data_IF_936770806709
#
_entry.id   IF_936770806709
#
_cell.length_a   1.000
_cell.length_b   1.000
_cell.length_c   1.000
_cell.angle_alpha   90.00
_cell.angle_beta   90.00
_cell.angle_gamma   90.00
#
_symmetry.space_group_name_H-M   'P 1'
#
loop_
_entity.id
_entity.type
_entity.pdbx_description
1 polymer ?
#
# COMPACT_ATOMS: atom_id res chain seq x y z
N UNK A 1 -4.82 -27.12 -16.56
CA UNK A 1 -3.26 -25.85 -16.79
C UNK A 1 -3.05 -26.09 -15.72
N UNK A 2 -1.47 -26.26 -15.59
CA UNK A 2 -0.36 -26.18 -14.52
C UNK A 2 -1.38 -24.58 -13.23
N UNK A 3 -1.16 -25.09 -12.12
CA UNK A 3 -1.40 -24.18 -11.20
C UNK A 3 -0.17 -23.19 -10.87
N UNK A 4 -0.26 -22.27 -10.93
CA UNK A 4 0.84 -21.23 -10.53
C UNK A 4 0.82 -21.49 -8.74
N UNK A 5 1.72 -22.28 -8.34
CA UNK A 5 2.49 -22.24 -7.36
C UNK A 5 3.11 -21.18 -6.66
N UNK A 6 2.26 -20.61 -5.34
CA UNK A 6 2.32 -19.50 -4.41
C UNK A 6 2.97 -20.23 -3.18
N UNK A 7 3.99 -18.99 -2.93
CA UNK A 7 4.41 -19.48 -1.54
C UNK A 7 4.38 -18.13 -0.36
N UNK A 8 3.91 -18.30 0.31
CA UNK A 8 3.56 -16.86 1.37
C UNK A 8 3.95 -17.03 2.47
N UNK A 9 5.16 -15.80 2.45
CA UNK A 9 6.53 -15.79 3.31
C UNK A 9 5.69 -14.60 4.41
N UNK A 10 5.56 -14.83 5.96
CA UNK A 10 4.71 -14.12 7.09
C UNK A 10 3.17 -14.52 7.36
N UNK A 11 3.06 -15.46 8.09
CA UNK A 11 1.72 -15.91 8.53
C UNK A 11 0.94 -15.13 9.40
N UNK A 12 0.97 -13.45 9.45
CA UNK A 12 0.39 -12.87 10.00
C UNK A 12 -0.95 -12.53 9.62
N UNK A 13 -1.33 -11.46 9.93
CA UNK A 13 -3.05 -11.06 9.74
C UNK A 13 -3.03 -11.10 8.17
N UNK A 14 -2.27 -9.87 7.72
CA UNK A 14 -2.42 -9.69 6.00
C UNK A 14 -1.52 -11.16 5.14
N UNK A 15 -1.12 -11.77 5.50
CA UNK A 15 -0.67 -13.42 4.63
C UNK A 15 -1.61 -14.04 4.68
N UNK A 16 -2.34 -13.87 6.11
CA UNK A 16 -3.62 -15.30 6.15
C UNK A 16 -4.86 -14.59 4.75
N UNK A 17 -5.00 -12.99 4.95
CA UNK A 17 -5.88 -12.31 3.95
C UNK A 17 -5.87 -13.10 2.46
N UNK A 18 -4.61 -12.55 2.13
CA UNK A 18 -4.16 -13.19 0.96
C UNK A 18 -4.17 -14.45 0.62
N UNK A 19 -3.46 -15.53 1.64
CA UNK A 19 -4.24 -16.98 1.59
C UNK A 19 -5.27 -17.17 1.25
N UNK A 20 -6.46 -16.56 1.90
CA UNK A 20 -7.81 -17.15 1.68
C UNK A 20 -8.12 -16.18 0.80
N UNK A 21 -7.88 -15.59 -0.12
CA UNK A 21 -8.23 -15.23 -1.54
C UNK A 21 -7.70 -16.05 -2.43
N UNK A 22 -6.83 -16.09 -2.51
CA UNK A 22 -5.41 -17.29 -3.33
C UNK A 22 -6.20 -18.32 -3.81
N UNK A 23 -6.53 -18.95 -2.14
CA UNK A 23 -7.12 -20.69 -2.56
C UNK A 23 -8.30 -20.90 -2.99
N UNK A 24 -9.35 -19.26 -3.25
CA UNK A 24 -10.47 -19.38 -4.11
C UNK A 24 -10.14 -19.29 -5.46
N UNK A 25 -9.04 -18.55 -5.98
CA UNK A 25 -8.76 -18.58 -7.51
C UNK A 25 -8.20 -20.01 -8.32
N UNK A 26 -9.30 -21.07 -8.84
CA UNK A 26 -8.89 -22.40 -9.66
C UNK A 26 -7.72 -22.25 -10.04
N UNK A 27 -7.12 -20.99 -10.70
CA UNK A 27 -5.62 -21.36 -11.32
C UNK A 27 -4.48 -21.39 -10.10
N UNK A 28 -4.73 -20.78 -9.14
CA UNK A 28 -3.75 -20.70 -7.94
C UNK A 28 -3.29 -22.01 -7.17
N UNK A 29 -2.55 -22.22 -6.22
CA UNK A 29 -2.28 -23.60 -5.24
C UNK A 29 -1.28 -22.57 -4.29
N UNK A 30 -1.48 -22.67 -3.13
CA UNK A 30 -0.89 -21.42 -2.42
C UNK A 30 -0.06 -23.31 -1.54
N UNK A 31 1.24 -23.53 -2.20
CA UNK A 31 2.11 -24.63 -1.75
C UNK A 31 2.58 -24.77 -0.52
N UNK A 32 3.17 -23.42 -0.35
CA UNK A 32 4.05 -23.77 0.42
C UNK A 32 3.84 -22.51 1.69
N UNK A 33 3.90 -22.24 2.81
CA UNK A 33 3.81 -21.62 4.37
C UNK A 33 4.97 -21.33 4.64
N UNK A 34 5.72 -19.98 4.88
CA UNK A 34 6.75 -19.83 6.27
C UNK A 34 6.43 -18.62 7.22
N UNK A 35 6.91 -19.27 8.52
CA UNK A 35 6.87 -17.82 9.65
C UNK A 35 8.00 -18.28 10.41
N UNK A 36 8.19 -17.00 10.98
CA UNK A 36 9.75 -17.48 12.15
C UNK A 36 8.68 -17.90 13.14
N UNK A 37 7.34 -17.92 13.33
CA UNK A 37 6.65 -18.97 14.58
C UNK A 37 5.64 -19.46 13.75
N UNK A 38 5.70 -20.90 13.99
CA UNK A 38 5.50 -22.25 13.44
C UNK A 38 4.56 -22.33 13.57
N UNK A 39 3.99 -22.14 14.72
CA UNK A 39 2.68 -22.42 14.99
C UNK A 39 1.83 -21.17 13.89
N UNK A 40 1.77 -19.84 13.49
CA UNK A 40 1.26 -19.32 12.45
C UNK A 40 1.42 -20.05 11.18
N UNK A 41 2.77 -20.44 11.02
CA UNK A 41 3.21 -21.39 9.56
C UNK A 41 1.74 -22.76 9.61
N UNK A 42 1.93 -23.69 10.36
CA UNK A 42 1.07 -24.48 10.60
C UNK A 42 -0.45 -24.65 10.57
N UNK A 43 -0.81 -22.98 11.42
CA UNK A 43 -1.96 -23.12 11.24
C UNK A 43 -2.38 -22.37 9.94
N UNK A 44 -1.96 -21.75 8.86
CA UNK A 44 -2.06 -21.25 7.67
C UNK A 44 -2.18 -22.22 6.64
N UNK A 45 -1.20 -23.50 7.14
CA UNK A 45 -0.94 -24.34 6.54
C UNK A 45 -2.39 -25.21 5.88
N UNK A 46 -2.65 -25.64 7.22
CA UNK A 46 -4.51 -26.10 7.74
C UNK A 46 -4.81 -25.61 7.22
N UNK A 47 -5.32 -24.26 6.64
CA UNK A 47 -6.62 -23.47 6.00
C UNK A 47 -6.42 -23.57 4.23
N UNK A 48 -5.18 -23.28 4.13
CA UNK A 48 -4.82 -23.47 2.66
C UNK A 48 -4.04 -25.14 1.88
N UNK A 49 -4.07 -25.97 2.60
CA UNK A 49 -3.48 -27.59 2.12
C UNK A 49 -2.00 -27.39 2.22
N UNK A 50 -1.46 -25.90 2.33
CA UNK A 50 0.37 -25.93 2.20
C UNK A 50 0.80 -26.75 2.90
N UNK A 51 2.15 -26.85 2.36
CA UNK A 51 3.21 -27.32 3.10
C UNK A 51 3.43 -26.28 4.13
N UNK A 52 4.18 -26.49 5.08
CA UNK A 52 5.11 -25.85 6.44
C UNK A 52 6.83 -25.93 5.20
N UNK A 53 7.60 -24.44 4.84
CA UNK A 53 8.53 -24.51 4.68
C UNK A 53 9.63 -24.49 6.24
N UNK A 54 10.73 -25.26 6.16
CA UNK A 54 11.55 -24.93 7.40
C UNK A 54 12.41 -23.31 7.20
N UNK A 55 12.77 -22.79 6.05
CA UNK A 55 13.07 -21.92 6.06
C UNK A 55 12.40 -21.06 4.34
N UNK A 56 12.94 -19.56 4.18
CA UNK A 56 12.67 -18.74 3.23
C UNK A 56 13.26 -19.33 1.80
N UNK A 57 14.34 -19.99 2.02
CA UNK A 57 15.02 -20.29 0.57
C UNK A 57 14.43 -21.31 0.35
N UNK A 58 13.89 -22.47 0.90
CA UNK A 58 12.89 -24.18 0.72
C UNK A 58 11.74 -23.16 0.06
N UNK A 59 11.17 -22.40 0.77
CA UNK A 59 9.83 -21.77 -0.01
C UNK A 59 10.22 -20.97 -1.03
N UNK A 60 11.22 -20.28 -1.46
CA UNK A 60 11.68 -19.22 -2.65
C UNK A 60 11.88 -21.00 -3.99
N UNK A 61 12.21 -21.56 -3.25
CA UNK A 61 12.94 -22.51 -4.65
C UNK A 61 11.71 -23.62 -4.98
N UNK A 62 10.66 -24.17 -4.02
CA UNK A 62 9.52 -24.68 -3.73
C UNK A 62 8.73 -24.32 -4.96
N UNK A 63 8.13 -22.83 -5.05
CA UNK A 63 6.96 -21.69 -5.95
C UNK A 63 7.58 -21.30 -7.22
N UNK A 64 6.97 -20.84 -8.08
CA UNK A 64 6.45 -19.73 -8.91
C UNK A 64 6.28 -18.42 -8.90
N UNK A 65 5.77 -18.08 -7.77
CA UNK A 65 5.49 -17.00 -6.78
C UNK A 65 5.57 -16.71 -5.48
N UNK A 66 6.07 -15.69 -4.78
CA UNK A 66 6.30 -15.44 -3.66
C UNK A 66 5.64 -14.05 -3.19
N UNK A 67 4.47 -14.15 -2.01
CA UNK A 67 4.14 -13.20 -1.42
C UNK A 67 4.84 -13.23 0.02
N UNK A 68 5.56 -11.63 0.02
CA UNK A 68 5.89 -11.20 0.72
C UNK A 68 5.33 -10.31 1.75
N UNK A 69 5.09 -10.89 3.04
CA UNK A 69 3.51 -10.22 4.18
C UNK A 69 4.10 -10.04 5.83
N UNK A 70 5.55 -10.71 5.62
CA UNK A 70 6.36 -9.99 6.85
C UNK A 70 6.41 -8.74 7.43
N UNK A 71 6.73 -8.53 8.93
CA UNK A 71 7.34 -6.81 9.33
C UNK A 71 7.99 -6.48 8.02
N UNK A 72 7.75 -4.90 7.84
CA UNK A 72 8.24 -4.20 6.65
C UNK A 72 9.89 -4.34 6.32
N UNK A 73 10.58 -4.40 7.77
CA UNK A 73 12.37 -4.31 7.12
C UNK A 73 12.46 -5.12 6.56
N UNK A 74 11.84 -6.51 6.54
CA UNK A 74 12.39 -7.75 6.35
C UNK A 74 11.52 -7.87 4.95
N UNK A 75 10.95 -7.07 4.12
CA UNK A 75 11.07 -7.16 2.87
C UNK A 75 11.95 -6.74 1.83
N UNK A 76 12.76 -5.99 1.86
CA UNK A 76 13.52 -5.79 1.02
C UNK A 76 14.81 -7.16 0.87
N UNK A 77 15.14 -7.64 1.86
CA UNK A 77 15.79 -8.77 1.32
C UNK A 77 15.24 -9.73 1.00
N UNK A 78 13.99 -10.57 1.57
CA UNK A 78 13.42 -11.43 1.27
C UNK A 78 12.86 -10.91 -0.57
N UNK A 79 12.57 -9.87 -0.63
CA UNK A 79 11.76 -9.70 -1.96
C UNK A 79 13.29 -9.85 -2.99
N UNK A 80 14.44 -9.44 -2.75
CA UNK A 80 15.61 -9.41 -3.45
C UNK A 80 16.04 -10.74 -3.55
N UNK A 81 16.07 -11.63 -2.48
CA UNK A 81 16.06 -13.29 -3.15
C UNK A 81 15.09 -13.59 -3.91
N UNK A 82 14.19 -13.36 -3.74
CA UNK A 82 13.04 -14.39 -4.64
C UNK A 82 13.48 -13.44 -6.15
N UNK A 83 13.68 -12.54 -6.12
CA UNK A 83 13.56 -11.85 -7.66
C UNK A 83 15.24 -12.53 -8.29
N UNK A 84 16.08 -12.59 -7.09
CA UNK A 84 17.10 -12.96 -7.29
C UNK A 84 16.96 -14.96 -8.05
N UNK A 85 16.03 -15.41 -6.98
CA UNK A 85 15.83 -17.03 -7.82
C UNK A 85 14.93 -16.51 -9.13
N UNK A 86 14.97 -15.97 -9.82
CA UNK A 86 13.69 -15.39 -11.11
C UNK A 86 12.14 -15.35 -10.39
N UNK A 87 11.75 -15.73 -9.10
CA UNK A 87 10.67 -15.98 -8.81
C UNK A 87 9.17 -14.86 -8.92
N UNK A 88 8.61 -14.55 -9.37
CA UNK A 88 7.65 -13.94 -9.61
C UNK A 88 7.23 -13.04 -8.06
N UNK A 89 6.84 -12.05 -7.72
CA UNK A 89 6.88 -11.32 -6.38
C UNK A 89 5.61 -10.79 -6.04
N UNK A 90 4.87 -10.61 -5.32
CA UNK A 90 3.90 -10.23 -4.56
C UNK A 90 4.48 -9.02 -3.46
N UNK A 91 4.79 -7.98 -3.30
CA UNK A 91 5.48 -7.66 -1.73
C UNK A 91 4.75 -6.66 -1.44
N UNK A 92 4.24 -7.11 0.00
CA UNK A 92 3.30 -5.77 0.73
C UNK A 92 3.94 -4.51 0.80
N UNK A 93 3.33 -3.29 1.33
CA UNK A 93 3.65 -1.92 1.26
C UNK A 93 4.30 -1.56 2.70
N UNK A 94 5.06 -1.10 3.51
CA UNK A 94 6.49 -0.87 2.01
C UNK A 94 7.15 -1.84 1.79
N UNK A 95 7.60 -1.61 0.47
CA UNK A 95 8.35 -3.00 0.27
C UNK A 95 10.04 -2.75 0.64
N UNK A 96 10.21 -1.36 0.90
CA UNK A 96 11.37 -0.97 1.63
C UNK A 96 11.44 0.41 2.55
N UNK A 97 12.46 0.32 3.58
CA UNK A 97 11.99 1.77 4.79
C UNK A 97 13.33 2.43 4.24
N UNK A 98 13.97 2.41 3.63
CA UNK A 98 15.14 3.15 2.83
C UNK A 98 14.84 3.21 1.70
N UNK A 99 15.66 4.08 0.95
CA UNK A 99 15.55 5.13 -0.49
C UNK A 99 16.94 3.84 -0.94
N UNK A 100 17.87 3.42 -0.36
CA UNK A 100 18.60 2.62 -0.39
C UNK A 100 18.60 1.08 -0.60
N UNK A 101 17.54 1.05 -0.09
CA UNK A 101 16.90 -0.22 -0.14
C UNK A 101 15.50 -0.17 -1.36
N UNK A 102 15.06 0.32 -1.54
CA UNK A 102 13.74 0.96 -2.59
C UNK A 102 14.34 1.01 -3.74
N UNK A 103 15.85 1.38 -4.28
CA UNK A 103 16.51 1.23 -5.08
C UNK A 103 17.33 -0.09 -5.21
N UNK A 104 17.33 -0.80 -4.23
CA UNK A 104 18.21 -1.80 -4.51
C UNK A 104 17.30 -3.28 -5.55
N UNK A 105 15.94 -2.60 -4.63
CA UNK A 105 14.62 -3.28 -5.81
C UNK A 105 14.02 -3.16 -6.55
N UNK A 106 13.99 -1.66 -7.25
CA UNK A 106 13.83 -1.13 -8.30
C UNK A 106 14.94 -1.78 -9.18
N UNK A 107 15.91 -1.79 -9.11
CA UNK A 107 16.91 -2.06 -10.19
C UNK A 107 16.88 -3.31 -10.15
N UNK A 108 16.58 -4.15 -9.34
CA UNK A 108 16.96 -5.92 -9.59
C UNK A 108 15.65 -5.88 -10.24
N UNK A 109 14.24 -5.70 -9.68
CA UNK A 109 13.26 -5.74 -10.54
C UNK A 109 13.12 -5.35 -12.15
N UNK A 110 13.87 -4.33 -12.31
CA UNK A 110 14.00 -4.00 -14.04
C UNK A 110 14.60 -4.88 -14.75
N UNK A 111 15.72 -5.30 -13.88
CA UNK A 111 16.86 -6.38 -14.92
C UNK A 111 15.85 -8.13 -14.79
N UNK A 112 14.80 -8.39 -13.92
CA UNK A 112 14.40 -9.16 -14.18
C UNK A 112 12.98 -9.20 -15.19
N UNK A 113 12.93 -10.51 -15.59
CA UNK A 113 11.62 -11.18 -16.20
C UNK A 113 10.44 -11.16 -15.45
N UNK A 114 10.68 -11.83 -14.18
CA UNK A 114 9.76 -12.53 -13.49
C UNK A 114 8.31 -10.62 -13.08
N UNK A 115 7.16 -11.05 -13.02
CA UNK A 115 6.60 -9.98 -12.16
C UNK A 115 6.70 -9.92 -11.03
N UNK A 116 7.26 -8.13 -10.50
CA UNK A 116 7.18 -7.90 -9.52
C UNK A 116 5.82 -6.73 -9.38
N UNK A 117 4.84 -6.95 -8.47
CA UNK A 117 3.74 -6.23 -8.02
C UNK A 117 3.95 -5.87 -6.17
N UNK A 118 3.82 -4.49 -5.97
CA UNK A 118 3.66 -4.26 -4.93
C UNK A 118 2.46 -3.52 -4.13
N UNK A 119 2.15 -4.29 -2.64
CA UNK A 119 0.92 -4.37 -1.93
C UNK A 119 0.26 -3.01 -1.90
N UNK A 120 -0.34 -1.76 -2.30
CA UNK A 120 -1.15 -0.44 -2.58
C UNK A 120 -2.72 -0.92 -2.98
N UNK A 121 -3.24 -1.60 -1.79
CA UNK A 121 -4.65 -2.41 -2.45
C UNK A 121 -5.22 -1.33 -2.39
N UNK A 122 -5.50 -0.28 -1.47
CA UNK A 122 -6.09 1.09 -2.13
C UNK A 122 -6.30 1.52 -3.51
N UNK A 123 -5.21 1.56 -4.40
CA UNK A 123 -5.43 1.39 -5.52
C UNK A 123 -6.28 0.63 -6.37
N UNK A 124 -6.76 -0.49 -6.09
CA UNK A 124 -7.72 -1.40 -6.28
C UNK A 124 -8.87 -1.36 -5.52
N UNK A 125 -9.07 0.06 -4.88
CA UNK A 125 -9.97 -0.38 -3.72
C UNK A 125 -11.52 0.47 -4.47
N UNK A 126 -12.58 -0.08 -4.64
CA UNK A 126 -13.31 0.33 -5.69
C UNK A 126 -14.25 2.01 -5.47
N UNK A 127 -14.03 2.49 -4.19
CA UNK A 127 -14.51 3.40 -4.17
C UNK A 127 -13.01 4.83 -4.29
N UNK A 128 -11.70 4.67 -4.17
CA UNK A 128 -10.53 5.07 -4.85
C UNK A 128 -10.78 4.79 -6.54
N UNK A 129 -10.77 3.79 -7.03
CA UNK A 129 -10.93 3.33 -8.62
C UNK A 129 -12.14 4.42 -9.20
N UNK A 130 -13.42 4.53 -8.65
CA UNK A 130 -14.33 5.50 -9.16
C UNK A 130 -14.02 6.81 -8.83
N UNK A 131 -12.80 7.31 -8.10
CA UNK A 131 -12.68 8.61 -7.90
C UNK A 131 -11.72 9.04 -8.83
N UNK A 132 -10.87 7.82 -8.86
CA UNK A 132 -9.99 8.14 -10.00
C UNK A 132 -10.84 8.61 -11.58
N UNK A 133 -11.65 7.53 -11.58
CA UNK A 133 -13.14 7.92 -13.09
C UNK A 133 -13.75 9.38 -13.04
N UNK A 134 -13.78 10.22 -11.54
CA UNK A 134 -14.25 11.21 -11.36
C UNK A 134 -13.99 11.94 -11.79
N UNK A 135 -12.07 12.27 -11.66
CA UNK A 135 -11.50 13.05 -11.22
C UNK A 135 -11.17 13.25 -13.44
N UNK A 136 -11.17 12.14 -14.09
CA UNK A 136 -11.21 12.24 -15.27
C UNK A 136 -12.11 13.38 -15.87
N UNK A 137 -13.51 13.20 -15.54
CA UNK A 137 -14.00 14.21 -15.92
C UNK A 137 -14.54 15.43 -15.84
N UNK A 138 -13.40 16.10 -14.40
CA UNK A 138 -13.35 17.03 -13.48
C UNK A 138 -12.25 16.99 -12.85
N UNK A 139 -11.50 17.91 -13.59
CA UNK A 139 -10.40 18.09 -13.22
C UNK A 139 -9.88 18.97 -11.85
N UNK A 140 -9.18 18.69 -11.35
CA UNK A 140 -9.16 18.64 -9.58
C UNK A 140 -8.29 19.54 -9.29
N UNK A 141 -8.75 21.37 -8.62
CA UNK A 141 -8.42 22.31 -8.34
C UNK A 141 -7.20 22.09 -7.22
N UNK A 142 -7.68 21.58 -6.12
CA UNK A 142 -6.88 21.17 -4.44
C UNK A 142 -7.37 19.79 -4.08
N UNK A 143 -7.03 19.65 -2.70
CA UNK A 143 -8.06 18.13 -2.44
C UNK A 143 -7.23 18.32 -0.54
N UNK A 144 -8.30 17.64 0.31
CA UNK A 144 -7.96 17.84 1.87
C UNK A 144 -7.63 16.03 1.95
N UNK A 145 -6.75 16.03 2.81
CA UNK A 145 -6.83 14.51 2.25
C UNK A 145 -6.32 14.34 4.19
N UNK A 146 -6.70 12.90 5.03
CA UNK A 146 -6.74 12.73 6.16
C UNK A 146 -6.50 11.48 6.06
N UNK A 147 -5.96 10.92 6.81
CA UNK A 147 -5.39 9.11 7.81
C UNK A 147 -4.95 9.11 9.09
N UNK A 148 -6.20 9.17 10.03
CA UNK A 148 -5.82 9.26 11.38
C UNK A 148 -5.61 7.12 11.92
N UNK A 149 -5.20 6.84 12.68
CA UNK A 149 -5.01 5.94 13.31
C UNK A 149 -5.10 6.22 14.40
N UNK A 150 -5.12 4.80 15.45
CA UNK A 150 -5.31 4.91 17.17
C UNK A 150 -4.08 4.49 17.46
N UNK A 151 -3.99 4.19 18.59
CA UNK A 151 -3.18 3.33 19.70
C UNK A 151 -2.30 2.10 18.45
N UNK A 152 -1.04 2.73 18.35
CA UNK A 152 -0.24 1.41 17.62
C UNK A 152 0.07 0.35 18.78
N UNK A 153 -0.91 0.17 18.83
CA UNK A 153 -1.03 -1.19 20.03
C UNK A 153 -1.01 -2.80 19.48
N UNK A 154 -1.52 -3.27 18.39
CA UNK A 154 -1.70 -4.42 17.87
C UNK A 154 -1.63 -4.20 16.24
N UNK A 155 -0.47 -5.00 15.85
CA UNK A 155 0.52 -6.02 17.01
C UNK A 155 1.50 -5.24 17.75
N UNK A 156 1.88 -5.68 18.74
CA UNK A 156 2.50 -4.86 19.89
C UNK A 156 3.97 -4.52 18.97
N UNK A 157 4.58 -4.98 18.06
CA UNK A 157 5.35 -3.82 16.83
C UNK A 157 5.22 -3.07 15.76
N UNK A 158 3.44 -2.82 16.22
CA UNK A 158 3.64 -1.94 15.00
C UNK A 158 3.79 -0.61 15.42
N UNK A 159 3.68 0.24 16.59
CA UNK A 159 4.65 1.19 17.23
C UNK A 159 6.22 1.22 17.53
N UNK A 160 6.96 0.29 16.80
CA UNK A 160 8.74 0.01 16.93
C UNK A 160 8.83 0.61 15.39
N UNK A 161 9.69 1.77 15.15
CA UNK A 161 10.34 2.09 14.34
C UNK A 161 11.35 1.18 13.64
N UNK A 162 11.97 0.41 14.69
CA UNK A 162 13.35 -0.72 14.35
C UNK A 162 12.71 -1.69 13.48
N UNK A 163 11.24 -1.87 13.44
CA UNK A 163 10.23 -2.98 13.00
C UNK A 163 9.47 -2.28 11.43
N UNK A 164 9.26 -1.03 11.81
CA UNK A 164 8.36 -0.69 10.56
C UNK A 164 8.62 0.22 10.00
N UNK A 165 9.91 0.47 10.38
CA UNK A 165 10.70 2.07 9.71
C UNK A 165 10.00 3.34 9.64
N UNK A 166 9.07 3.48 11.23
CA UNK A 166 8.31 4.41 11.40
C UNK A 166 6.90 4.46 10.99
N UNK A 167 6.36 5.65 11.62
CA UNK A 167 4.95 6.01 11.55
C UNK A 167 4.29 6.03 9.98
N UNK A 168 5.21 6.94 9.09
CA UNK A 168 4.83 7.31 7.85
C UNK A 168 5.17 5.95 6.81
N UNK A 169 5.70 5.34 7.09
CA UNK A 169 6.37 3.92 6.48
C UNK A 169 4.73 2.86 6.37
N UNK A 170 4.43 2.73 7.96
CA UNK A 170 3.47 1.89 8.22
C UNK A 170 2.17 2.14 8.12
N UNK A 171 1.60 3.37 7.78
CA UNK A 171 0.28 4.07 7.68
C UNK A 171 0.48 4.77 6.70
N UNK A 172 0.74 6.33 7.16
CA UNK A 172 0.37 7.16 6.03
C UNK A 172 1.01 6.99 4.85
N UNK A 173 2.23 6.00 4.54
CA UNK A 173 2.20 5.41 3.14
C UNK A 173 1.32 5.25 2.13
N UNK A 174 0.30 4.86 2.46
CA UNK A 174 -1.34 4.27 1.46
C UNK A 174 -1.37 5.84 1.16
N UNK A 175 -1.68 6.82 1.45
CA UNK A 175 -2.13 8.32 1.56
C UNK A 175 -1.19 9.00 0.56
N UNK A 176 0.09 8.95 1.09
CA UNK A 176 1.20 9.37 -0.14
C UNK A 176 0.84 8.60 -1.26
N UNK A 177 1.03 7.53 -1.45
CA UNK A 177 0.81 6.48 -2.24
C UNK A 177 -0.72 6.76 -3.69
N UNK A 178 -2.09 7.04 -2.73
CA UNK A 178 -2.70 7.28 -2.87
C UNK A 178 -3.54 8.89 -3.48
N UNK A 179 -2.10 9.56 -3.42
CA UNK A 179 -2.14 10.67 -3.69
C UNK A 179 -1.52 11.06 -5.26
N UNK A 180 -0.55 10.09 -5.23
CA UNK A 180 0.36 10.20 -6.24
C UNK A 180 -0.84 9.47 -7.76
N UNK A 181 -1.45 8.31 -7.11
CA UNK A 181 -2.29 7.73 -7.89
C UNK A 181 -3.49 8.51 -8.34
N UNK A 182 -4.06 9.40 -7.72
CA UNK A 182 -5.05 10.50 -8.12
C UNK A 182 -5.05 11.38 -8.44
N UNK A 183 -3.41 11.69 -8.37
CA UNK A 183 -3.41 13.80 -8.67
C UNK A 183 -1.99 14.08 -9.74
N UNK A 184 -1.54 12.85 -9.55
CA UNK A 184 0.11 12.93 -10.30
C UNK A 184 1.28 12.95 -9.38
N UNK A 185 2.75 13.01 -10.04
CA UNK A 185 3.65 12.87 -9.14
C UNK A 185 3.70 14.58 -8.15
N UNK A 186 4.08 14.42 -7.31
CA UNK A 186 4.59 15.54 -6.21
C UNK A 186 5.74 16.22 -6.41
N UNK A 187 5.64 17.34 -6.70
CA UNK A 187 6.65 18.30 -7.08
C UNK A 187 7.31 19.11 -5.42
N UNK A 188 6.55 19.16 -4.97
CA UNK A 188 7.42 19.73 -3.47
C UNK A 188 6.37 19.63 -2.24
N UNK A 189 6.89 19.33 -1.22
CA UNK A 189 5.64 19.29 0.12
C UNK A 189 7.01 20.53 1.12
N UNK A 190 5.82 20.72 2.20
CA UNK A 190 5.93 21.46 3.24
C UNK A 190 5.23 20.55 4.21
N UNK A 191 6.26 19.98 5.42
CA UNK A 191 5.44 19.31 6.01
C UNK A 191 5.79 20.22 7.79
N UNK A 192 4.72 20.05 8.55
CA UNK A 192 4.96 19.93 10.15
C UNK A 192 4.74 18.72 10.66
N UNK A 193 5.45 18.41 11.83
CA UNK A 193 5.50 16.90 12.64
C UNK A 193 6.07 16.81 13.76
N UNK A 194 5.06 16.15 14.73
CA UNK A 194 5.15 16.62 16.06
C UNK A 194 5.46 14.80 16.59
N UNK A 195 5.98 14.70 18.20
CA UNK A 195 6.41 13.70 18.60
C UNK A 195 5.36 13.76 19.52
N UNK A 196 4.04 12.50 19.94
CA UNK A 196 3.10 12.64 20.79
C UNK A 196 3.16 11.66 22.35
N UNK A 197 3.16 10.70 21.83
CA UNK A 197 2.74 9.49 22.52
C UNK A 197 3.52 8.68 22.10
N UNK A 198 4.71 8.56 21.04
CA UNK A 198 5.59 7.73 20.58
C UNK A 198 6.89 8.20 20.25
N UNK A 199 8.21 7.79 20.76
CA UNK A 199 9.43 7.71 20.41
C UNK A 199 10.07 8.66 19.35
N UNK A 200 9.05 8.07 18.79
CA UNK A 200 9.22 9.02 16.99
C UNK A 200 8.00 10.07 16.49
N UNK A 201 8.38 10.65 15.48
CA UNK A 201 7.36 11.55 15.05
C UNK A 201 6.05 10.56 14.51
N UNK A 202 4.92 11.03 15.17
CA UNK A 202 3.74 10.44 15.27
C UNK A 202 2.46 11.07 14.52
N UNK A 203 2.60 12.62 14.27
CA UNK A 203 1.32 13.44 14.07
C UNK A 203 2.59 14.46 13.01
N UNK A 204 1.45 14.51 11.83
CA UNK A 204 1.76 15.38 10.29
C UNK A 204 0.63 15.86 10.24
N UNK A 205 1.07 17.19 9.67
CA UNK A 205 0.57 18.04 8.85
C UNK A 205 1.44 18.48 7.21
N UNK A 206 0.96 18.18 6.18
CA UNK A 206 1.82 18.59 5.20
C UNK A 206 0.87 18.86 3.81
N UNK A 207 1.67 20.27 3.36
CA UNK A 207 0.98 20.55 2.20
C UNK A 207 1.69 20.16 0.75
N UNK A 208 1.11 19.49 -0.02
CA UNK A 208 2.00 18.87 -1.36
C UNK A 208 1.60 19.65 -2.57
N UNK A 209 2.51 19.77 -3.49
CA UNK A 209 1.94 20.59 -4.82
C UNK A 209 2.36 19.65 -5.93
N UNK A 210 1.55 19.06 -6.70
CA UNK A 210 1.96 18.54 -7.79
C UNK A 210 2.53 19.20 -9.29
N UNK A 211 3.31 18.28 -10.10
CA UNK A 211 3.77 18.83 -11.35
C UNK A 211 2.36 19.05 -12.30
N UNK A 212 1.35 19.12 -11.72
CA UNK A 212 -0.02 19.63 -12.48
C UNK A 212 -0.37 20.97 -12.27
N UNK A 213 0.38 21.33 -11.19
CA UNK A 213 -0.09 22.49 -10.73
C UNK A 213 -1.07 22.62 -9.63
N UNK A 214 -1.62 21.54 -9.39
CA UNK A 214 -3.11 21.14 -8.21
C UNK A 214 -1.81 21.31 -6.84
N UNK A 215 -2.66 21.64 -6.00
CA UNK A 215 -2.02 21.25 -4.20
C UNK A 215 -2.58 20.21 -3.52
N UNK A 216 -2.46 19.89 -2.52
CA UNK A 216 -3.61 18.93 -1.56
C UNK A 216 -2.83 19.39 -0.28
N UNK A 217 -3.79 19.44 1.02
CA UNK A 217 -3.32 18.80 2.42
C UNK A 217 -3.64 17.34 2.90
N UNK A 218 -1.97 17.43 3.47
CA UNK A 218 -2.59 15.98 4.48
C UNK A 218 -2.57 15.97 5.77
N UNK A 219 -3.06 15.37 6.94
CA UNK A 219 -3.23 15.30 7.88
C UNK A 219 -3.10 13.97 8.80
N UNK A 220 -2.31 13.38 9.34
CA UNK A 220 -1.88 11.97 9.30
C UNK A 220 -1.64 12.09 10.63
N UNK A 221 -2.03 11.07 12.02
CA UNK A 221 -1.88 11.33 13.54
C UNK A 221 -1.82 9.72 13.76
N UNK A 222 -0.92 9.10 14.83
CA UNK A 222 -1.18 7.99 15.69
C UNK A 222 -1.99 8.09 16.25
N UNK A 223 -2.19 8.75 17.29
CA UNK A 223 -3.16 8.53 18.40
C UNK A 223 -4.22 9.06 18.88
N UNK A 224 -4.83 8.97 17.38
CA UNK A 224 -6.13 9.70 17.24
C UNK A 224 -7.26 8.74 17.39
N UNK A 225 -8.64 8.93 17.69
CA UNK A 225 -9.71 8.36 17.66
C UNK A 225 -9.59 7.22 16.53
N UNK A 226 -10.00 6.11 16.53
CA UNK A 226 -10.30 5.12 15.67
C UNK A 226 -11.72 5.15 15.19
N UNK A 227 -12.60 6.15 15.60
CA UNK A 227 -13.90 6.35 14.70
C UNK A 227 -13.99 6.63 13.70
N UNK A 228 -14.76 6.04 12.90
CA UNK A 228 -14.91 6.39 11.22
C UNK A 228 -15.50 7.43 11.03
N UNK A 229 -14.97 8.02 10.28
CA UNK A 229 -14.27 7.72 9.07
C UNK A 229 -12.65 7.91 9.83
N UNK A 230 -11.87 6.87 9.84
CA UNK A 230 -10.08 7.39 10.09
C UNK A 230 -9.76 7.85 8.64
N UNK A 231 -9.61 7.62 7.59
CA UNK A 231 -9.26 8.02 6.06
C UNK A 231 -10.45 8.71 5.54
N UNK A 232 -10.37 9.31 4.78
CA UNK A 232 -10.96 10.66 3.87
C UNK A 232 -10.23 11.32 2.70
N UNK A 233 -10.47 11.37 1.61
CA UNK A 233 -10.09 12.26 0.92
C UNK A 233 -11.04 13.48 0.05
N UNK A 234 -10.94 14.66 0.09
CA UNK A 234 -12.10 15.31 -0.28
C UNK A 234 -11.48 16.00 -1.29
N UNK A 235 -11.78 16.22 -2.60
CA UNK A 235 -11.37 17.16 -3.77
C UNK A 235 -12.24 17.74 -4.49
N UNK A 236 -12.00 19.00 -4.57
CA UNK A 236 -12.51 20.67 -4.91
C UNK A 236 -12.12 20.39 -6.47
N UNK A 237 -13.33 20.41 -7.46
CA UNK A 237 -13.38 20.78 -8.64
C UNK A 237 -14.14 21.79 -9.04
N UNK A 238 -13.96 22.06 -10.50
CA UNK A 238 -15.10 23.66 -11.13
C UNK A 238 -16.67 22.61 -10.64
N UNK A 239 -17.20 23.66 -9.85
CA UNK A 239 -18.57 23.70 -9.55
C UNK A 239 -18.90 22.30 -8.75
N UNK A 240 -17.82 21.50 -8.66
CA UNK A 240 -18.23 20.21 -7.75
C UNK A 240 -17.23 19.88 -6.44
N UNK A 241 -17.13 19.26 -5.88
CA UNK A 241 -17.02 18.72 -4.15
C UNK A 241 -17.17 16.90 -4.89
N UNK A 242 -15.88 16.48 -4.26
CA UNK A 242 -15.97 14.73 -4.44
C UNK A 242 -15.30 14.51 -3.26
N UNK A 243 -16.10 13.63 -1.83
CA UNK A 243 -15.95 13.01 -0.81
C UNK A 243 -15.78 11.61 -0.64
N UNK A 244 -14.72 11.08 -0.36
CA UNK A 244 -14.93 9.89 0.36
C UNK A 244 -15.19 9.43 1.46
N UNK A 245 -15.79 8.35 1.82
CA UNK A 245 -15.46 7.82 3.50
C UNK A 245 -15.45 6.64 3.73
N UNK A 246 -14.10 6.66 3.94
CA UNK A 246 -13.19 5.47 4.02
C UNK A 246 -13.21 4.66 2.31
N UNK A 247 -13.60 3.36 3.17
CA UNK A 247 -14.11 2.33 1.71
C UNK A 247 -15.23 2.35 1.35
N UNK A 248 -16.25 3.14 2.67
CA UNK A 248 -17.62 2.84 2.64
C UNK A 248 -18.37 3.34 1.78
N UNK A 249 -18.09 4.31 0.91
CA UNK A 249 -19.02 5.41 -0.33
C UNK A 249 -18.03 6.98 -0.62
N UNK A 250 -18.51 7.02 -1.95
CA UNK A 250 -18.12 8.03 -2.52
C UNK A 250 -19.32 9.31 -2.95
N UNK A 251 -19.06 10.45 -2.54
CA UNK A 251 -20.47 11.50 -2.73
C UNK A 251 -19.75 12.42 -3.48
N UNK A 252 -20.53 13.07 -4.61
CA UNK A 252 -20.01 13.87 -5.67
C UNK A 252 -21.41 14.83 -5.13
N UNK A 253 -21.19 16.24 -5.31
CA UNK A 253 -21.77 17.26 -4.75
C UNK A 253 -21.56 18.08 -6.15
N UNK A 254 -22.52 18.64 -6.87
CA UNK A 254 -22.74 19.31 -8.16
C UNK A 254 -23.58 20.60 -8.19
N UNK A 255 -23.04 21.35 -8.72
CA UNK A 255 -23.71 23.17 -8.59
C UNK A 255 -24.08 23.37 -7.38
N UNK A 256 -24.79 24.69 -7.72
CA UNK A 256 -24.97 25.67 -6.48
C UNK A 256 -26.44 25.21 -5.76
N UNK A 257 -27.11 24.20 -6.74
CA UNK A 257 -28.51 23.95 -6.18
C UNK A 257 -28.53 22.61 -5.16
N UNK A 258 -27.45 22.00 -4.77
CA UNK A 258 -26.90 21.34 -3.72
C UNK A 258 -27.57 19.04 -4.51
N UNK A 259 -27.22 19.42 -5.88
CA UNK A 259 -27.54 17.87 -6.17
C UNK A 259 -26.07 17.13 -5.61
N UNK A 260 -26.21 15.92 -4.91
CA UNK A 260 -25.82 15.10 -4.49
C UNK A 260 -25.99 13.53 -5.20
N UNK A 261 -24.80 13.04 -5.27
CA UNK A 261 -24.49 11.64 -5.84
C UNK A 261 -24.22 10.92 -4.96
N UNK A 262 -24.43 9.69 -4.29
CA UNK A 262 -23.55 8.95 -3.55
C UNK A 262 -23.35 7.59 -4.19
N UNK A 263 -22.48 6.60 -4.28
CA UNK A 263 -22.37 5.36 -4.30
C UNK A 263 -21.94 4.68 -3.25
N UNK A 264 -22.53 4.02 -2.70
CA UNK A 264 -22.14 2.88 -1.52
C UNK A 264 -21.89 1.51 -1.55
N UNK A 265 -20.58 1.05 -0.82
CA UNK A 265 -19.73 0.02 -0.84
C UNK A 265 -20.12 -0.55 0.29
N UNK A 266 -20.91 -0.47 0.95
CA UNK A 266 -21.39 -1.22 2.18
C UNK A 266 -21.05 -2.36 1.99
N UNK A 267 -22.05 -3.22 1.20
CA UNK A 267 -22.47 -4.51 1.03
C UNK A 267 -21.49 -5.42 0.46
N UNK A 268 -20.59 -4.93 -0.20
CA UNK A 268 -19.60 -5.38 -0.21
C UNK A 268 -18.31 -6.16 0.21
N UNK A 269 -18.06 -7.53 0.47
CA UNK A 269 -17.24 -8.27 1.26
C UNK A 269 -16.01 -7.28 1.94
N UNK A 270 -15.17 -7.45 3.20
CA UNK A 270 -14.40 -6.60 3.21
C UNK A 270 -13.07 -6.79 2.54
N UNK A 271 -12.39 -7.63 1.90
CA UNK A 271 -11.62 -7.92 1.00
C UNK A 271 -11.77 -7.39 -0.24
N UNK A 272 -12.60 -7.41 -0.79
CA UNK A 272 -13.41 -7.04 -2.21
C UNK A 272 -12.54 -5.01 -1.75
N UNK A 273 -13.87 -4.29 -0.93
CA UNK A 273 -13.94 -3.35 -0.51
C UNK A 273 -12.73 -2.24 -0.37
N UNK A 274 -11.79 -3.36 0.21
CA UNK A 274 -10.68 -2.60 1.01
C UNK A 274 -9.24 -2.81 -0.76
N UNK A 275 -9.60 -3.64 -1.42
CA UNK A 275 -8.88 -3.89 -2.68
C UNK A 275 -8.22 -4.87 -2.86
N UNK A 276 -8.22 -5.75 -1.96
CA UNK A 276 -7.47 -6.80 -1.85
C UNK A 276 -7.75 -8.01 -2.89
N UNK A 277 -8.65 -8.06 -2.64
CA UNK A 277 -9.16 -9.15 -3.98
C UNK A 277 -8.50 -8.78 -5.49
N UNK A 278 -9.26 -7.45 -5.47
CA UNK A 278 -8.46 -7.02 -7.03
C UNK A 278 -7.13 -6.94 -7.20
N UNK A 279 -6.24 -6.75 -6.08
CA UNK A 279 -4.64 -6.76 -6.39
C UNK A 279 -3.84 -8.06 -6.56
N UNK A 280 -4.53 -9.11 -5.89
CA UNK A 280 -4.23 -10.55 -6.03
C UNK A 280 -5.27 -10.99 -7.35
N UNK A 281 -5.99 -10.74 -7.81
CA UNK A 281 -6.25 -11.42 -9.49
C UNK A 281 -5.34 -10.33 -9.88
N UNK A 282 -5.38 -8.87 -10.58
CA UNK A 282 -4.34 -8.59 -10.80
C UNK A 282 -3.23 -9.00 -11.22
N UNK A 283 -2.12 -9.03 -9.81
CA UNK A 283 -0.58 -10.05 -9.79
C UNK A 283 -1.08 -11.41 -10.44
N UNK A 284 -2.03 -12.24 -10.19
CA UNK A 284 -1.91 -13.62 -10.51
C UNK A 284 -2.44 -13.28 -12.51
N UNK A 285 -3.35 -12.26 -13.25
CA UNK A 285 -3.39 -12.38 -14.22
C UNK A 285 -2.49 -11.27 -15.00
N UNK A 286 -1.14 -10.68 -14.32
CA UNK A 286 -0.20 -10.21 -14.65
C UNK A 286 0.76 -11.43 -14.46
N UNK A 287 0.86 -12.58 -14.04
CA UNK A 287 1.90 -13.64 -13.79
C UNK A 287 1.14 -14.61 -15.17
N UNK A 288 0.39 -14.81 -15.34
CA UNK A 288 -0.34 -16.31 -15.95
C UNK A 288 -1.07 -15.75 -17.61
N UNK A 289 -1.28 -14.33 -17.49
CA UNK A 289 -1.67 -13.66 -18.80
C UNK A 289 -0.88 -12.63 -19.53
N UNK A 290 0.11 -12.19 -18.72
CA UNK A 290 0.97 -11.61 -19.19
C UNK A 290 0.36 -9.63 -19.34
N UNK A 291 -0.87 -9.47 -18.34
CA UNK A 291 -1.47 -8.44 -18.28
C UNK A 291 -0.72 -7.42 -17.47
N UNK A 292 -0.99 -6.45 -17.72
CA UNK A 292 0.18 -5.04 -17.08
C UNK A 292 0.06 -5.49 -15.65
N UNK A 293 1.36 -5.03 -14.77
CA UNK A 293 1.18 -5.00 -13.43
C UNK A 293 0.56 -3.55 -12.84
N UNK A 294 0.36 -3.66 -12.27
CA UNK A 294 -1.04 -2.51 -11.61
C UNK A 294 -0.84 -1.29 -10.44
N UNK A 295 0.41 -2.19 -9.89
CA UNK A 295 1.29 -1.15 -8.69
C UNK A 295 3.09 -1.99 -9.04
N UNK A 296 3.64 -0.73 -9.79
CA UNK A 296 5.12 -1.42 -10.44
C UNK A 296 6.21 -1.23 -9.02
N UNK A 297 7.55 -1.93 -9.53
CA UNK A 297 8.26 -1.19 -8.45
C UNK A 297 8.69 0.04 -8.34
N UNK A 298 8.22 1.02 -9.25
CA UNK A 298 8.51 2.09 -9.42
C UNK A 298 7.64 2.83 -8.79
N UNK A 299 6.11 2.74 -8.72
CA UNK A 299 5.26 3.12 -8.00
C UNK A 299 5.47 2.80 -6.25
N UNK A 300 5.96 1.75 -6.09
CA UNK A 300 6.50 1.17 -4.74
C UNK A 300 7.40 2.62 -4.33
N UNK A 301 8.91 2.92 -5.09
CA UNK A 301 10.25 3.49 -4.87
C UNK A 301 9.68 4.75 -4.63
N UNK A 302 8.60 5.57 -5.42
CA UNK A 302 7.73 6.66 -5.38
C UNK A 302 6.93 7.08 -4.14
N UNK A 303 6.45 5.83 -3.35
CA UNK A 303 5.78 6.27 -2.33
C UNK A 303 7.09 6.28 -1.18
N UNK A 304 8.18 5.27 -1.15
CA UNK A 304 8.95 5.37 -0.59
C UNK A 304 9.92 6.53 -0.23
N UNK A 305 10.17 7.35 -1.97
CA UNK A 305 10.80 8.75 -1.60
C UNK A 305 9.97 9.63 -1.38
N UNK A 306 8.46 9.81 -1.08
CA UNK A 306 7.32 10.84 -0.59
C UNK A 306 7.54 10.67 0.45
N UNK A 307 7.73 9.34 1.47
CA UNK A 307 8.17 9.28 3.22
C UNK A 307 9.33 10.40 3.87
N UNK A 308 10.59 9.24 2.40
CA UNK A 308 11.90 10.15 3.32
C UNK A 308 11.67 11.84 3.19
N UNK A 309 10.52 11.92 2.07
CA UNK A 309 10.75 13.46 1.62
C UNK A 309 10.23 14.15 3.33
N UNK A 310 9.07 13.66 3.05
CA UNK A 310 8.44 14.25 4.64
C UNK A 310 8.86 14.10 5.77
N UNK A 311 9.52 13.41 5.94
CA UNK A 311 10.74 12.83 7.37
C UNK A 311 12.09 14.08 7.29
N UNK A 312 12.51 14.03 5.82
CA UNK A 312 13.39 15.46 5.60
C UNK A 312 13.13 16.71 6.04
N UNK A 313 11.87 17.13 5.38
CA UNK A 313 10.82 18.02 5.56
C UNK A 313 10.93 18.67 6.73
N UNK A 314 10.94 17.79 7.78
CA UNK A 314 10.33 18.14 8.70
C UNK A 314 11.62 17.97 9.76
N UNK A 315 12.58 17.55 9.36
CA UNK A 315 14.09 17.57 9.88
C UNK A 315 14.69 19.09 9.88
N UNK A 316 14.94 19.22 8.86
CA UNK A 316 15.07 20.89 7.96
C UNK A 316 14.56 21.76 7.88
N UNK A 317 13.38 21.98 8.24
CA UNK A 317 12.19 22.35 8.65
C UNK A 317 11.91 23.52 7.41
N UNK A 318 12.21 23.12 6.32
CA UNK A 318 11.96 24.01 5.34
C UNK A 318 11.54 22.86 3.62
N UNK A 319 11.09 23.97 2.73
CA UNK A 319 10.41 23.10 1.54
C UNK A 319 11.31 22.01 1.03
N UNK A 320 10.89 20.82 0.91
CA UNK A 320 11.58 19.68 -0.09
C UNK A 320 11.19 19.58 -1.45
N UNK A 321 12.12 19.62 -2.69
CA UNK A 321 12.13 19.19 -3.50
C UNK A 321 11.58 17.46 -4.28
N UNK A 322 10.89 16.88 -4.64
CA UNK A 322 10.79 15.74 -4.61
C UNK A 322 11.52 15.00 -5.62
N UNK A 323 12.36 14.00 -5.27
CA UNK A 323 13.13 13.63 -6.84
C UNK A 323 14.56 14.01 -6.98
N UNK A 324 14.61 15.46 -6.06
CA UNK A 324 16.20 16.34 -6.24
C UNK A 324 17.42 15.28 -5.68
N UNK A 325 18.51 15.06 -6.22
CA UNK A 325 19.63 14.69 -5.54
C UNK A 325 19.56 15.46 -4.43
N UNK A 326 20.30 14.40 -3.24
CA UNK A 326 20.72 14.43 -1.85
C UNK A 326 22.17 15.61 -2.14
#
# INVERSE_FOLDING_TARGET
MEKLEVGIIGAGYIGGVHASLLVRDERVQVAAVHDIAGERAERLARTTGATVARSIEELIEAVGAVYVTTPNTRHTAIALAAIAARKHVFCEKPFATSIEDARAVLDASSESSAVFQVGHNRRMAPVYVTLKQMLSESAPHSAHVKMNRGELINPEWVGDPEITGGFLYETTIHMLDMMRFLFGEVATLDVAGTSHQYPELDDFSALLRFESGMHATLASSADASWLFPFERVEVFCHHATITTREMESITRSEELDGRHHTRSMQQMAKEEKWGYAQEDRAFVDSVLDGAPVVVTALDGFKSVELVDACYRAVRIGERVHVGAAR
#
